data_IF_878297974565
#
_entry.id   IF_878297974565
#
_cell.length_a   1.000
_cell.length_b   1.000
_cell.length_c   1.000
_cell.angle_alpha   90.00
_cell.angle_beta   90.00
_cell.angle_gamma   90.00
#
_symmetry.space_group_name_H-M   'P 1'
#
loop_
_entity.id
_entity.type
_entity.pdbx_description
1 polymer ?
#
# COMPACT_ATOMS: atom_id res chain seq x y z
N UNK A 1 17.01 4.80 14.02
CA UNK A 1 16.33 5.21 15.13
C UNK A 1 15.44 3.91 15.51
N UNK A 2 15.01 3.81 16.92
CA UNK A 2 14.10 2.78 16.82
C UNK A 2 12.71 3.27 16.33
N UNK A 3 12.03 2.88 15.68
CA UNK A 3 10.57 3.32 15.16
C UNK A 3 9.16 3.51 16.31
N UNK A 4 8.24 4.09 16.16
CA UNK A 4 7.30 4.10 17.09
C UNK A 4 6.25 3.69 16.87
N UNK A 5 6.06 3.69 15.49
CA UNK A 5 5.03 2.79 15.14
C UNK A 5 4.50 1.77 15.88
N UNK A 6 5.06 0.79 16.40
CA UNK A 6 4.81 -0.57 17.07
C UNK A 6 3.66 0.35 18.18
N UNK A 7 3.69 1.05 19.17
CA UNK A 7 3.43 1.68 20.12
C UNK A 7 2.47 3.34 19.63
N UNK A 8 1.90 2.94 18.52
CA UNK A 8 0.65 3.87 18.14
C UNK A 8 -0.18 2.73 18.22
N UNK A 9 -1.31 2.94 19.16
CA UNK A 9 -2.74 2.61 19.15
C UNK A 9 -3.68 2.58 17.87
N UNK A 10 -4.01 1.45 17.30
CA UNK A 10 -5.57 1.49 16.24
C UNK A 10 -6.11 2.48 16.04
N UNK A 11 -6.47 2.75 17.42
CA UNK A 11 -7.50 4.06 17.09
C UNK A 11 -7.33 5.47 16.62
N UNK A 12 -5.39 5.67 16.82
CA UNK A 12 -4.90 6.72 16.99
C UNK A 12 -4.36 6.82 15.49
N UNK A 13 -4.38 5.81 14.88
CA UNK A 13 -3.68 5.81 13.30
C UNK A 13 -4.74 6.81 12.66
N UNK A 14 -6.03 7.40 12.36
CA UNK A 14 -7.09 7.96 11.79
C UNK A 14 -6.95 9.34 12.02
N UNK A 15 -6.15 9.63 13.05
CA UNK A 15 -5.93 10.74 13.40
C UNK A 15 -4.71 11.56 12.78
N UNK A 16 -3.55 10.19 12.48
CA UNK A 16 -2.27 10.74 11.99
C UNK A 16 -2.62 12.17 10.90
N UNK A 17 -1.75 13.40 11.13
CA UNK A 17 -1.43 14.54 9.58
C UNK A 17 -0.92 13.65 8.44
N UNK A 18 -1.75 13.40 7.23
CA UNK A 18 -0.66 13.24 5.96
C UNK A 18 0.37 13.67 5.85
N UNK A 19 1.28 14.99 6.32
CA UNK A 19 2.18 15.16 6.54
C UNK A 19 3.18 14.56 7.11
N UNK A 20 2.50 14.33 8.34
CA UNK A 20 3.49 12.76 9.16
C UNK A 20 3.58 11.64 8.52
N UNK A 21 2.81 11.06 8.31
CA UNK A 21 2.46 9.80 7.46
C UNK A 21 3.29 10.32 6.20
N UNK A 22 3.49 11.31 5.16
CA UNK A 22 4.48 11.05 4.28
C UNK A 22 5.74 11.55 4.57
N UNK A 23 6.45 11.99 5.57
CA UNK A 23 7.55 12.08 6.59
C UNK A 23 8.19 10.57 6.84
N UNK A 24 7.19 9.76 7.19
CA UNK A 24 7.45 8.17 7.55
C UNK A 24 8.41 7.78 6.69
N UNK A 25 9.69 7.15 7.75
CA UNK A 25 10.70 6.07 6.77
C UNK A 25 10.29 4.84 6.51
N UNK A 26 11.14 4.12 5.34
CA UNK A 26 11.19 2.83 4.98
C UNK A 26 10.83 1.86 6.72
N UNK A 27 11.48 1.99 7.50
CA UNK A 27 11.71 1.19 8.90
C UNK A 27 10.22 1.40 9.36
N UNK A 28 9.87 2.85 9.65
CA UNK A 28 8.42 3.03 9.86
C UNK A 28 7.33 2.05 9.14
N UNK A 29 7.09 2.13 7.71
CA UNK A 29 6.79 0.83 7.00
C UNK A 29 6.91 -0.53 7.31
N UNK A 30 7.79 -0.54 7.06
CA UNK A 30 8.22 -1.78 7.72
C UNK A 30 7.36 -2.30 9.04
N UNK A 31 7.36 -1.58 10.05
CA UNK A 31 6.74 -1.77 11.40
C UNK A 31 5.44 -1.31 11.61
N UNK A 32 4.35 -1.21 10.88
CA UNK A 32 2.91 -1.26 11.36
C UNK A 32 2.84 -2.39 11.00
N UNK A 33 1.14 -2.37 11.89
CA UNK A 33 0.99 -3.68 11.84
C UNK A 33 -0.27 -3.94 10.56
N UNK A 34 -0.80 -5.35 10.44
CA UNK A 34 -1.96 -5.21 9.20
C UNK A 34 -2.92 -4.22 10.32
N UNK A 35 -3.42 -4.33 11.18
CA UNK A 35 -5.02 -4.06 11.86
C UNK A 35 -4.16 -2.20 11.79
N UNK A 36 -3.31 -2.13 12.23
CA UNK A 36 -3.28 -0.28 11.82
C UNK A 36 -3.12 0.04 10.12
N UNK A 37 -2.83 -0.75 9.32
CA UNK A 37 -2.76 -0.40 8.29
C UNK A 37 -4.67 -0.31 7.76
N UNK A 38 -5.51 -1.27 8.25
CA UNK A 38 -6.90 -1.00 8.18
C UNK A 38 -6.96 0.09 8.96
N UNK A 39 -6.88 0.60 9.91
CA UNK A 39 -7.19 1.64 10.69
C UNK A 39 -6.84 2.78 10.02
N UNK A 40 -6.20 2.64 8.86
CA UNK A 40 -5.77 4.04 8.04
C UNK A 40 -7.26 4.50 7.32
N UNK A 41 -6.67 5.78 6.89
CA UNK A 41 -7.88 6.33 6.20
C UNK A 41 -7.78 6.77 4.68
N UNK A 42 -8.62 6.25 4.12
CA UNK A 42 -8.13 6.84 2.42
C UNK A 42 -7.39 7.68 1.71
N UNK A 43 -7.56 8.41 2.85
CA UNK A 43 -6.70 9.94 2.47
C UNK A 43 -5.60 9.92 3.01
N UNK A 44 -4.90 9.40 4.35
CA UNK A 44 -3.87 8.92 4.55
C UNK A 44 -2.97 7.86 3.56
N UNK A 45 -3.82 7.07 3.23
CA UNK A 45 -3.08 5.87 2.00
C UNK A 45 -3.42 6.49 0.82
N UNK A 46 -3.73 7.62 0.27
CA UNK A 46 -3.01 8.47 -0.81
C UNK A 46 -1.86 9.23 -0.58
N UNK A 47 -1.22 8.98 0.76
CA UNK A 47 -0.25 10.01 0.30
C UNK A 47 1.22 9.51 0.64
N UNK A 48 0.97 8.25 0.39
CA UNK A 48 2.15 6.61 0.85
C UNK A 48 3.11 6.99 -0.25
N UNK A 49 3.87 6.88 0.33
CA UNK A 49 5.23 7.28 -1.07
C UNK A 49 5.58 5.83 -1.35
N UNK A 50 6.22 5.46 -2.79
CA UNK A 50 7.03 4.80 -3.58
C UNK A 50 7.96 3.65 -2.94
N UNK A 51 8.76 4.71 -1.77
CA UNK A 51 9.65 3.66 -0.53
C UNK A 51 8.79 3.14 -0.27
N UNK A 52 8.09 3.95 0.99
CA UNK A 52 7.12 3.08 1.49
C UNK A 52 6.37 1.96 1.40
N UNK A 53 6.12 1.89 -0.02
CA UNK A 53 5.31 0.96 -0.56
C UNK A 53 6.52 0.04 -1.10
N UNK A 54 7.35 0.08 -1.33
CA UNK A 54 8.34 -1.04 -1.55
C UNK A 54 9.14 -1.84 -0.50
N UNK A 55 8.36 -1.38 0.82
CA UNK A 55 9.04 -2.38 1.89
C UNK A 55 7.64 -2.95 2.54
N UNK A 56 6.85 -2.94 2.18
CA UNK A 56 5.71 -3.48 2.82
C UNK A 56 5.75 -5.21 2.52
N UNK A 57 5.60 -5.76 3.62
CA UNK A 57 5.21 -7.43 3.41
C UNK A 57 3.91 -7.63 2.63
N UNK A 58 3.63 -9.01 2.16
CA UNK A 58 2.51 -9.15 1.68
C UNK A 58 1.20 -9.64 2.13
N UNK A 59 1.60 -9.54 3.75
CA UNK A 59 0.26 -9.66 4.53
C UNK A 59 -0.20 -8.13 5.20
N UNK A 60 0.88 -7.10 4.82
CA UNK A 60 0.57 -5.52 5.12
C UNK A 60 -0.12 -4.91 3.62
N UNK A 61 0.48 -5.40 2.62
CA UNK A 61 -0.31 -5.19 1.09
C UNK A 61 -1.80 -5.82 1.08
N UNK A 62 -1.91 -7.15 1.66
CA UNK A 62 -3.38 -7.64 1.38
C UNK A 62 -4.17 -6.97 2.72
N UNK A 63 -3.65 -6.27 3.89
CA UNK A 63 -4.74 -5.31 4.66
C UNK A 63 -5.00 -4.12 4.07
N UNK A 64 -4.86 -3.65 2.91
CA UNK A 64 -5.30 -2.59 2.33
C UNK A 64 -6.83 -2.26 1.93
N UNK A 65 -7.54 -1.43 2.28
CA UNK A 65 -8.96 -1.77 1.71
C UNK A 65 -9.04 -1.42 0.12
N UNK A 66 -10.15 -1.52 -0.99
CA UNK A 66 -10.16 -1.81 -2.24
C UNK A 66 -10.08 -0.29 -2.10
N UNK A 67 -10.75 0.68 -1.57
CA UNK A 67 -10.68 2.10 -1.34
C UNK A 67 -9.37 2.53 -1.24
N UNK A 68 -8.47 2.09 -0.38
CA UNK A 68 -7.20 2.58 -0.10
C UNK A 68 -6.26 2.20 -1.30
N UNK A 69 -6.47 1.17 -1.75
CA UNK A 69 -5.41 0.69 -3.48
C UNK A 69 -5.81 2.14 -4.31
N UNK A 70 -7.29 2.17 -4.72
CA UNK A 70 -8.22 3.36 -5.79
C UNK A 70 -7.63 4.60 -5.50
N UNK A 71 -6.93 4.92 -4.45
CA UNK A 71 -6.55 6.32 -3.53
C UNK A 71 -5.02 6.34 -3.71
N UNK A 72 -4.30 5.38 -3.78
CA UNK A 72 -2.36 5.17 -3.75
C UNK A 72 -2.18 5.98 -5.43
N UNK A 73 -1.69 7.16 -5.23
CA UNK A 73 -1.04 7.86 -6.43
C UNK A 73 -0.34 6.93 -7.56
N UNK A 74 -0.59 6.99 -8.59
CA UNK A 74 -0.03 6.33 -10.43
C UNK A 74 1.39 6.33 -9.79
N UNK A 75 2.06 7.40 -9.17
CA UNK A 75 3.85 7.14 -9.43
C UNK A 75 4.15 6.83 -8.39
N UNK A 76 3.51 6.48 -6.67
CA UNK A 76 3.49 5.82 -5.48
C UNK A 76 3.85 3.84 -6.37
N UNK A 77 2.60 3.97 -6.91
CA UNK A 77 2.76 2.68 -7.40
C UNK A 77 3.72 1.95 -8.31
N UNK A 78 4.74 2.62 -8.68
CA UNK A 78 6.01 2.12 -9.29
C UNK A 78 6.81 1.35 -8.46
N UNK A 79 6.55 1.98 -6.67
CA UNK A 79 7.01 1.58 -5.74
C UNK A 79 7.00 -0.37 -5.53
N UNK A 80 6.23 -0.61 -5.60
CA UNK A 80 6.21 -1.86 -5.98
C UNK A 80 6.83 -2.91 -6.24
N UNK A 81 7.67 -4.01 -5.91
CA UNK A 81 8.42 -5.20 -6.53
C UNK A 81 7.30 -5.98 -7.28
N UNK A 82 8.17 -6.49 -8.19
CA UNK A 82 6.64 -7.90 -8.97
C UNK A 82 6.23 -8.72 -7.42
N UNK A 83 6.75 -9.37 -6.48
CA UNK A 83 6.54 -10.18 -5.56
C UNK A 83 5.40 -9.48 -4.60
N UNK A 84 5.94 -8.09 -4.39
CA UNK A 84 4.28 -7.62 -3.70
C UNK A 84 2.91 -7.22 -4.41
N UNK A 85 3.21 -6.94 -6.08
CA UNK A 85 2.24 -7.70 -7.20
C UNK A 85 1.31 -8.75 -7.11
N UNK A 86 2.28 -9.48 -7.17
CA UNK A 86 1.90 -10.73 -6.70
C UNK A 86 0.99 -11.50 -5.38
N UNK A 87 1.39 -10.99 -4.42
CA UNK A 87 0.68 -10.81 -3.04
C UNK A 87 -0.99 -9.55 -3.11
N UNK A 88 -1.16 -8.82 -4.04
CA UNK A 88 -2.37 -7.86 -4.33
C UNK A 88 -3.31 -9.06 -4.63
N UNK A 89 -4.99 -8.67 -4.05
CA UNK A 89 -5.62 -9.82 -4.14
C UNK A 89 -6.70 -9.46 -5.63
N UNK A 90 -7.45 -9.87 -5.96
CA UNK A 90 -7.87 -10.23 -7.25
C UNK A 90 -8.68 -8.58 -7.13
N UNK A 91 -9.66 -9.28 -5.91
CA UNK A 91 -10.46 -7.50 -5.14
C UNK A 91 -9.93 -6.20 -5.07
N UNK A 92 -8.69 -6.18 -4.81
CA UNK A 92 -7.60 -5.18 -4.59
C UNK A 92 -7.25 -4.71 -6.00
N UNK A 93 -7.32 -5.22 -7.19
CA UNK A 93 -6.95 -5.54 -8.28
C UNK A 93 -8.40 -4.83 -8.70
N UNK A 94 -9.51 -5.45 -8.97
CA UNK A 94 -10.61 -4.82 -9.32
C UNK A 94 -10.85 -3.17 -8.83
N UNK A 95 -10.79 -2.85 -7.78
CA UNK A 95 -10.90 -1.88 -7.07
C UNK A 95 -9.40 -0.78 -7.73
N UNK A 96 -8.79 -0.58 -8.69
CA UNK A 96 -7.63 0.02 -8.73
C UNK A 96 -8.70 0.39 -10.88
N UNK A 97 -7.86 2.00 -10.75
CA UNK A 97 -8.57 2.26 -11.79
C UNK A 97 -7.85 2.37 -13.21
N UNK A 98 -8.39 2.52 -14.10
CA UNK A 98 -7.34 2.20 -15.35
C UNK A 98 -6.24 2.76 -16.01
N UNK A 99 -5.82 4.04 -14.69
CA UNK A 99 -5.24 4.75 -14.98
C UNK A 99 -3.81 4.41 -14.06
N UNK A 100 -4.73 3.29 -13.03
CA UNK A 100 -3.15 2.89 -11.87
C UNK A 100 -2.93 1.92 -12.32
N UNK A 101 -3.66 0.57 -13.14
CA UNK A 101 -3.28 -0.01 -14.24
C UNK A 101 -2.24 -0.04 -15.13
N UNK A 102 -2.42 1.14 -15.88
CA UNK A 102 -1.74 1.85 -17.32
C UNK A 102 -0.63 2.47 -16.53
N UNK A 103 -0.19 2.49 -15.43
CA UNK A 103 1.06 3.13 -14.74
C UNK A 103 2.49 1.91 -14.12
N UNK A 104 1.18 0.91 -14.08
CA UNK A 104 2.60 -0.48 -13.97
C UNK A 104 3.18 -0.67 -14.79
N UNK A 105 4.61 -1.03 -14.17
CA UNK A 105 5.46 -1.03 -15.17
C UNK A 105 5.55 -3.18 -15.69
N UNK A 106 6.34 -3.61 -17.25
CA UNK A 106 6.25 -4.23 -17.35
C UNK A 106 7.05 -5.38 -16.39
N UNK A 107 7.88 -5.03 -15.62
CA UNK A 107 7.90 -5.80 -14.27
C UNK A 107 7.46 -6.25 -13.59
N UNK A 108 6.30 -5.12 -12.90
CA UNK A 108 5.30 -5.33 -12.00
C UNK A 108 3.52 -6.03 -12.63
N UNK A 109 3.60 -6.17 -13.92
CA UNK A 109 2.72 -6.85 -14.83
C UNK A 109 3.09 -8.40 -14.83
N UNK A 110 4.73 -9.13 -14.61
CA UNK A 110 4.83 -10.20 -14.56
C UNK A 110 4.43 -10.78 -13.06
N UNK A 111 4.42 -9.92 -11.95
CA UNK A 111 3.79 -10.04 -11.04
C UNK A 111 2.44 -10.84 -10.84
N UNK A 112 1.89 -10.21 -11.53
CA UNK A 112 0.22 -10.26 -11.85
C UNK A 112 0.13 -12.11 -12.19
N UNK A 113 -0.63 -12.58 -11.36
CA UNK A 113 -0.99 -14.65 -11.49
C UNK A 113 -2.04 -14.26 -12.37
N UNK A 114 -1.84 -15.27 -13.19
CA UNK A 114 -2.50 -15.37 -14.67
C UNK A 114 -4.09 -15.53 -14.00
N UNK A 115 -4.82 -15.62 -12.88
CA UNK A 115 -5.85 -15.49 -12.58
C UNK A 115 -6.37 -14.35 -12.61
N UNK A 116 -5.35 -13.21 -11.92
CA UNK A 116 -5.63 -11.52 -11.97
C UNK A 116 -6.53 -10.84 -13.03
N UNK A 117 -5.81 -12.08 -14.15
CA UNK A 117 -5.72 -11.41 -15.20
C UNK A 117 -7.29 -11.67 -16.42
N UNK A 118 -7.56 -12.74 -15.50
CA UNK A 118 -9.11 -13.19 -16.27
C UNK A 118 -10.38 -12.87 -15.17
N UNK A 119 -10.99 -11.48 -15.81
CA UNK A 119 -12.26 -11.03 -14.64
C UNK A 119 -13.18 -10.88 -16.37
#
# INVERSE_FOLDING_TARGET
MATVIPFIPVSQIPGLSTTTIRDFTTEDWAAFSTDQLIALTTTQAAVITSSGLSVLSSDQIRAFQTEDMRAIATNSLRGFSSDQIGSITTDQIQGMSSGQIAALTSSQVRGLNAADMVA
#
